data_IF_553800947026
#
_entry.id   IF_553800947026
#
_cell.length_a   1.000
_cell.length_b   1.000
_cell.length_c   1.000
_cell.angle_alpha   90.00
_cell.angle_beta   90.00
_cell.angle_gamma   90.00
#
_symmetry.space_group_name_H-M   'P 1'
#
loop_
_entity.id
_entity.type
_entity.pdbx_description
1 polymer ?
#
# COMPACT_ATOMS: atom_id res chain seq x y z
N UNK A 1 -5.36 21.27 0.77
CA UNK A 1 -3.99 21.60 0.03
C UNK A 1 -3.13 20.39 0.02
N UNK A 2 -2.16 21.22 -0.88
CA UNK A 2 -0.97 19.95 -0.82
C UNK A 2 -0.83 18.89 -1.84
N UNK A 3 -2.17 18.83 -2.62
CA UNK A 3 -2.29 17.73 -3.49
C UNK A 3 -1.53 18.73 -4.84
N UNK A 4 -0.62 17.91 -5.29
CA UNK A 4 -0.13 17.55 -6.88
C UNK A 4 0.33 17.04 -7.12
N UNK A 5 0.24 17.30 -8.84
CA UNK A 5 0.14 16.54 -10.24
C UNK A 5 1.08 16.42 -10.61
N UNK A 6 2.29 16.10 -11.37
CA UNK A 6 3.18 15.73 -12.19
C UNK A 6 3.28 15.34 -13.47
N UNK A 7 2.10 14.45 -13.28
CA UNK A 7 1.56 13.48 -14.17
C UNK A 7 0.22 13.54 -15.17
N UNK A 8 -0.85 13.74 -13.89
CA UNK A 8 -2.12 13.54 -13.87
C UNK A 8 -3.00 14.27 -14.62
N UNK A 9 -2.96 15.88 -14.34
CA UNK A 9 -3.17 16.92 -14.69
C UNK A 9 -2.42 18.24 -15.58
N UNK A 10 -3.10 19.17 -16.73
CA UNK A 10 -2.40 20.01 -17.35
C UNK A 10 -2.20 20.91 -15.95
N UNK A 11 -2.75 20.94 -15.01
CA UNK A 11 -2.20 22.09 -13.48
C UNK A 11 -1.64 21.10 -13.03
N UNK A 12 -0.33 21.45 -12.44
CA UNK A 12 0.79 20.80 -11.60
C UNK A 12 0.16 20.88 -9.86
N UNK A 13 -0.79 22.14 -9.73
CA UNK A 13 -1.25 22.68 -8.56
C UNK A 13 -2.35 22.80 -8.46
N UNK A 14 -3.51 21.81 -9.23
CA UNK A 14 -4.93 22.31 -9.08
C UNK A 14 -5.59 21.46 -7.84
N UNK A 15 -6.17 21.41 -7.10
CA UNK A 15 -7.01 20.85 -6.07
C UNK A 15 -7.65 19.90 -6.11
N UNK A 16 -8.33 19.40 -7.53
CA UNK A 16 -8.73 18.83 -8.10
C UNK A 16 -8.54 18.16 -8.88
N UNK A 17 -9.32 17.20 -9.11
CA UNK A 17 -9.63 15.72 -10.29
C UNK A 17 -8.29 14.79 -10.41
N UNK A 18 -7.70 14.88 -8.83
CA UNK A 18 -6.86 13.23 -8.51
C UNK A 18 -7.53 12.62 -8.50
N UNK A 19 -6.54 11.34 -8.96
CA UNK A 19 -7.06 9.87 -9.21
C UNK A 19 -6.24 9.32 -7.84
N UNK A 20 -7.23 9.10 -6.99
CA UNK A 20 -6.87 8.40 -5.22
C UNK A 20 -7.46 6.97 -5.67
N UNK A 21 -6.35 6.48 -5.33
CA UNK A 21 -6.59 5.24 -5.19
C UNK A 21 -7.51 3.85 -3.64
N UNK A 22 -6.30 4.89 -2.80
CA UNK A 22 -7.04 4.41 -1.46
C UNK A 22 -6.31 5.30 -0.55
N UNK A 23 -7.17 5.32 0.68
CA UNK A 23 -7.02 5.96 1.57
C UNK A 23 -7.18 5.12 3.08
N UNK A 24 -6.10 5.49 3.95
CA UNK A 24 -5.95 4.24 5.23
C UNK A 24 -5.78 5.52 6.56
N UNK A 25 -6.40 5.16 7.68
CA UNK A 25 -6.49 5.76 9.02
C UNK A 25 -6.43 4.69 9.77
N UNK A 26 -5.59 5.21 11.25
CA UNK A 26 -5.61 3.96 12.49
C UNK A 26 -7.10 5.28 13.33
N UNK A 27 -7.79 4.10 13.96
CA UNK A 27 -8.84 4.47 14.65
C UNK A 27 -8.32 5.63 15.80
N UNK A 28 -7.25 5.37 16.40
CA UNK A 28 -6.59 6.28 17.60
C UNK A 28 -5.88 7.57 17.21
N UNK A 29 -5.98 7.83 15.87
CA UNK A 29 -5.16 8.85 15.05
C UNK A 29 -5.86 8.95 14.23
N UNK A 30 -7.61 9.91 14.05
CA UNK A 30 -8.41 10.30 13.47
C UNK A 30 -8.09 11.11 12.47
N UNK A 31 -7.20 12.02 12.70
CA UNK A 31 -6.83 13.24 11.48
C UNK A 31 -5.25 13.38 10.90
N UNK A 32 -4.77 11.67 11.41
CA UNK A 32 -3.69 11.30 10.40
C UNK A 32 -4.33 10.38 9.55
N UNK A 33 -4.03 10.92 7.98
CA UNK A 33 -4.22 10.13 7.34
C UNK A 33 -3.11 9.68 6.36
N UNK A 34 -3.40 8.59 5.58
CA UNK A 34 -2.58 8.26 4.77
C UNK A 34 -3.17 7.75 3.26
N UNK A 35 -2.40 8.18 2.53
CA UNK A 35 -3.23 8.29 0.78
C UNK A 35 -2.29 7.27 -0.01
N UNK A 36 -2.40 6.73 -0.93
CA UNK A 36 -2.20 5.85 -2.24
C UNK A 36 -3.01 6.98 -3.12
N UNK A 37 -2.05 7.90 -3.63
CA UNK A 37 -2.48 8.03 -5.31
C UNK A 37 -2.12 7.47 -6.54
N UNK A 38 -2.87 8.15 -7.45
CA UNK A 38 -1.95 7.51 -8.65
C UNK A 38 -0.58 7.60 -8.61
N UNK A 39 0.07 8.88 -8.73
CA UNK A 39 1.31 8.70 -8.21
C UNK A 39 1.46 9.60 -6.62
N UNK A 40 2.50 9.32 -6.26
CA UNK A 40 2.31 9.57 -4.38
C UNK A 40 2.24 8.89 -3.99
N UNK A 41 2.83 8.86 -2.66
CA UNK A 41 1.98 8.46 -1.90
C UNK A 41 2.38 9.68 -0.49
N UNK A 42 0.73 9.54 0.18
CA UNK A 42 0.78 11.48 0.89
C UNK A 42 -0.09 11.39 2.25
N UNK A 43 0.57 12.05 2.87
CA UNK A 43 -0.05 11.93 4.85
C UNK A 43 -0.27 13.14 4.34
N UNK A 44 -1.82 13.17 5.69
CA UNK A 44 -2.26 14.58 6.21
C UNK A 44 -2.01 13.98 7.66
N UNK A 45 -1.69 15.37 8.65
CA UNK A 45 -1.76 15.07 10.06
C UNK A 45 -2.93 16.57 10.36
N UNK A 46 -3.72 16.47 9.48
CA UNK A 46 -5.22 17.43 9.78
C UNK A 46 -6.62 17.45 9.15
N UNK A 47 -6.62 15.96 9.34
CA UNK A 47 -8.28 15.47 8.75
C UNK A 47 -8.12 15.56 7.36
N UNK A 48 -7.25 15.89 6.32
CA UNK A 48 -6.79 15.88 5.10
C UNK A 48 -7.22 17.22 4.45
N UNK A 49 -7.09 18.51 5.19
CA UNK A 49 -6.93 19.79 5.29
C UNK A 49 -5.50 20.38 3.66
N UNK A 50 -4.39 19.47 4.93
CA UNK A 50 -3.29 19.22 4.12
C UNK A 50 -2.45 18.14 3.77
N UNK A 51 -1.78 17.98 2.61
CA UNK A 51 -1.31 16.83 2.53
C UNK A 51 0.38 17.01 2.14
N UNK A 52 1.18 16.29 2.52
CA UNK A 52 2.52 16.31 2.20
C UNK A 52 3.15 14.85 1.88
N UNK A 53 3.65 15.13 0.23
CA UNK A 53 4.29 13.85 -0.28
C UNK A 53 5.43 13.16 0.74
N UNK A 54 5.10 11.56 1.08
CA UNK A 54 6.20 10.96 1.46
C UNK A 54 6.60 9.72 0.90
N UNK A 55 6.22 9.66 -0.01
CA UNK A 55 6.99 8.30 -0.39
C UNK A 55 8.84 8.02 -1.11
N UNK A 56 9.20 8.84 -0.54
CA UNK A 56 10.69 9.07 0.38
C UNK A 56 11.57 8.11 -1.38
N UNK A 57 12.02 6.81 -0.78
CA UNK A 57 13.03 5.81 -0.89
C UNK A 57 12.37 4.51 -1.32
N UNK A 58 11.24 5.15 -1.83
CA UNK A 58 10.55 3.95 -2.68
C UNK A 58 10.92 3.72 -4.05
N UNK A 59 10.98 2.43 -4.40
CA UNK A 59 11.50 2.56 -5.88
C UNK A 59 10.76 3.11 -7.16
N UNK A 60 9.35 2.92 -6.98
CA UNK A 60 8.74 3.96 -7.81
C UNK A 60 7.03 4.61 -6.25
N UNK A 61 6.63 5.96 -6.97
CA UNK A 61 5.67 6.03 -6.30
C UNK A 61 3.83 5.61 -6.89
N UNK A 62 4.12 4.73 -7.77
CA UNK A 62 2.94 4.52 -8.08
C UNK A 62 2.62 3.23 -7.66
N UNK A 63 1.43 2.98 -7.29
CA UNK A 63 0.69 1.62 -6.86
C UNK A 63 -0.86 1.80 -6.11
N UNK A 64 -1.48 0.78 -5.53
CA UNK A 64 -2.64 0.66 -5.33
C UNK A 64 -3.03 0.91 -4.04
N UNK A 65 -2.87 -0.62 -3.85
CA UNK A 65 -3.00 -0.60 -1.72
C UNK A 65 -2.33 0.28 -1.05
N UNK A 66 -2.62 0.87 -0.08
CA UNK A 66 -2.07 1.54 1.35
C UNK A 66 -2.78 0.66 2.39
N UNK A 67 -1.84 0.60 3.68
CA UNK A 67 -2.81 0.45 4.82
C UNK A 67 -2.09 0.74 5.96
N UNK A 68 -2.69 0.36 7.37
CA UNK A 68 -2.18 0.67 8.51
C UNK A 68 -2.22 0.10 9.19
N UNK A 69 -0.78 -0.25 10.06
CA UNK A 69 -0.48 -1.64 11.39
C UNK A 69 -1.71 -1.17 12.03
N UNK A 70 -2.69 -1.95 13.12
CA UNK A 70 -4.00 -2.36 13.92
C UNK A 70 -2.66 -1.29 14.95
N UNK A 71 -1.78 -1.90 15.64
CA UNK A 71 -0.89 -2.07 17.04
C UNK A 71 -0.13 -0.71 16.65
N UNK A 72 0.38 -0.15 15.97
CA UNK A 72 1.32 0.93 15.14
C UNK A 72 0.58 1.87 14.26
N UNK A 73 0.49 2.94 14.68
CA UNK A 73 -0.55 4.08 13.46
C UNK A 73 0.70 4.78 12.99
N UNK A 74 2.03 4.59 13.12
CA UNK A 74 2.68 5.24 12.12
C UNK A 74 3.34 4.40 11.29
N UNK A 75 2.84 3.12 11.22
CA UNK A 75 3.46 1.77 10.59
C UNK A 75 2.54 1.82 9.55
N UNK A 76 2.65 1.87 8.30
CA UNK A 76 2.57 2.01 6.54
C UNK A 76 2.58 1.24 5.84
N UNK A 77 1.47 0.45 4.81
CA UNK A 77 2.17 -0.78 4.00
C UNK A 77 1.99 -0.22 2.44
N UNK A 78 2.55 -0.43 1.67
CA UNK A 78 2.24 0.07 0.44
C UNK A 78 2.96 -1.30 -0.90
N UNK A 79 1.92 -1.41 -1.59
CA UNK A 79 2.85 -2.40 -3.04
C UNK A 79 2.93 -1.75 -4.08
N UNK A 80 3.89 -1.00 -4.08
CA UNK A 80 4.39 -0.28 -5.41
C UNK A 80 4.77 -1.21 -6.64
N UNK A 81 3.96 -0.56 -8.08
CA UNK A 81 4.40 -1.57 -9.06
C UNK A 81 5.34 -0.14 -10.26
N UNK A 82 5.31 -0.35 -11.12
CA UNK A 82 6.65 -0.14 -12.18
C UNK A 82 5.83 1.15 -12.56
N UNK A 83 5.00 1.31 -12.98
CA UNK A 83 4.07 2.62 -13.65
C UNK A 83 2.76 2.16 -13.77
N UNK A 84 2.43 3.73 -14.33
CA UNK A 84 0.71 3.37 -14.64
C UNK A 84 0.19 2.59 -16.24
N UNK A 85 1.34 2.98 -16.86
CA UNK A 85 1.44 1.41 -17.85
C UNK A 85 1.43 0.18 -17.91
N UNK A 86 2.79 -0.11 -16.76
CA UNK A 86 3.23 -1.33 -16.42
C UNK A 86 2.60 -1.98 -15.32
N UNK A 87 1.83 -2.15 -15.05
CA UNK A 87 1.06 -2.58 -13.93
C UNK A 87 1.76 -4.54 -13.47
N UNK A 88 3.21 -4.06 -12.89
CA UNK A 88 3.69 -5.22 -11.82
C UNK A 88 5.00 -4.75 -11.70
N UNK A 89 5.37 -5.62 -10.86
CA UNK A 89 6.72 -4.83 -9.17
C UNK A 89 7.62 -4.66 -10.42
N UNK A 90 8.43 -3.53 -9.61
CA UNK A 90 9.54 -3.23 -10.59
C UNK A 90 10.42 -4.27 -10.27
N UNK A 91 11.25 -4.59 -11.32
CA UNK A 91 12.17 -5.62 -11.68
C UNK A 91 11.76 -7.27 -11.71
N UNK A 92 10.30 -6.98 -11.80
CA UNK A 92 9.22 -8.63 -11.70
C UNK A 92 10.16 -9.04 -10.28
N UNK A 93 9.93 -7.94 -9.14
CA UNK A 93 10.16 -8.59 -8.00
C UNK A 93 9.13 -8.21 -6.58
N UNK A 94 8.51 -9.17 -6.76
CA UNK A 94 7.41 -8.94 -5.63
C UNK A 94 7.92 -8.28 -4.31
N UNK A 95 7.32 -6.96 -3.56
CA UNK A 95 7.86 -6.71 -2.38
C UNK A 95 6.66 -5.93 -1.56
N UNK A 96 6.41 -6.06 -0.87
CA UNK A 96 5.75 -5.17 0.39
C UNK A 96 6.56 -3.96 1.07
N UNK A 97 6.42 -2.73 0.71
CA UNK A 97 7.30 -1.58 1.25
C UNK A 97 6.32 -1.37 2.89
N UNK A 98 7.33 -1.59 4.11
CA UNK A 98 6.63 -1.08 5.30
C UNK A 98 7.81 0.23 5.65
N UNK A 99 6.97 1.46 6.18
CA UNK A 99 7.30 2.40 7.10
C UNK A 99 6.93 2.62 8.02
N UNK A 100 7.57 2.56 9.26
CA UNK A 100 7.22 2.85 10.77
C UNK A 100 7.27 4.11 11.08
N UNK A 101 7.60 4.89 10.50
CA UNK A 101 7.57 6.38 10.49
C UNK A 101 6.30 7.38 10.17
N UNK A 102 5.82 6.52 9.25
CA UNK A 102 4.31 6.99 8.29
C UNK A 102 4.73 7.95 7.07
N UNK A 103 6.30 7.36 6.29
CA UNK A 103 5.95 6.88 5.47
C UNK A 103 8.20 8.46 5.34
N UNK A 104 8.59 8.54 4.09
CA UNK A 104 9.85 8.50 3.46
C UNK A 104 10.38 7.71 3.77
N UNK A 105 10.79 6.82 4.97
CA UNK A 105 11.63 5.55 5.29
C UNK A 105 11.08 4.74 4.99
N UNK A 106 10.93 3.76 4.03
CA UNK A 106 10.77 2.69 3.19
C UNK A 106 11.77 1.35 3.49
N UNK A 107 11.51 0.25 4.12
CA UNK A 107 12.02 -0.61 3.98
C UNK A 107 11.58 -2.00 2.88
N UNK A 108 12.20 -2.69 2.10
CA UNK A 108 11.47 -3.90 1.29
C UNK A 108 11.17 -5.00 1.82
N UNK A 109 10.02 -5.41 2.18
CA UNK A 109 9.79 -6.91 2.51
C UNK A 109 9.57 -7.78 1.65
N UNK A 110 10.62 -9.02 1.59
CA UNK A 110 10.27 -10.06 0.14
C UNK A 110 10.65 -11.20 0.63
N UNK A 111 10.97 -11.45 1.92
CA UNK A 111 11.25 -12.64 2.74
C UNK A 111 9.81 -13.77 1.94
N UNK A 112 10.13 -14.66 1.25
CA UNK A 112 8.69 -15.39 0.77
C UNK A 112 8.10 -15.18 0.06
N UNK A 113 8.20 -13.73 -1.19
CA UNK A 113 7.71 -13.35 -1.68
C UNK A 113 8.83 -13.86 -2.79
N UNK A 114 7.99 -13.79 -4.37
CA UNK A 114 8.66 -14.06 -5.50
C UNK A 114 9.50 -13.34 -5.51
N UNK A 115 10.97 -12.83 -5.79
CA UNK A 115 11.75 -12.30 -6.48
C UNK A 115 12.34 -12.50 -7.76
N UNK A 116 11.74 -13.21 -8.47
CA UNK A 116 12.03 -12.87 -10.39
C UNK A 116 10.86 -13.35 -11.04
N UNK A 117 10.96 -12.41 -12.10
CA UNK A 117 9.64 -13.21 -13.44
C UNK A 117 8.14 -13.37 -12.92
N UNK A 118 8.40 -12.00 -11.85
CA UNK A 118 6.65 -11.99 -11.32
C UNK A 118 6.03 -10.71 -11.99
N UNK A 119 5.46 -11.04 -12.27
CA UNK A 119 3.99 -9.64 -13.63
C UNK A 119 2.90 -9.63 -12.81
N UNK A 120 2.54 -9.58 -11.36
CA UNK A 120 1.40 -9.63 -10.91
C UNK A 120 0.95 -8.46 -10.52
N UNK A 121 -0.13 -8.08 -9.99
CA UNK A 121 -0.56 -6.54 -9.50
C UNK A 121 -1.24 -6.80 -8.56
N UNK A 122 -1.42 -6.07 -6.82
CA UNK A 122 -2.61 -5.88 -6.20
C UNK A 122 -3.01 -4.60 -6.41
N UNK A 123 -4.11 -5.15 -6.55
CA UNK A 123 -5.46 -4.37 -6.32
C UNK A 123 -5.24 -3.08 -5.15
N UNK A 124 -6.49 -2.00 -5.02
CA UNK A 124 -6.47 -1.28 -4.14
C UNK A 124 -7.39 -1.77 -2.75
N UNK A 125 -8.09 -2.28 -3.22
CA UNK A 125 -8.75 -3.34 -2.12
C UNK A 125 -8.44 -4.90 -1.73
N UNK A 126 -7.23 -5.41 -2.34
CA UNK A 126 -6.77 -6.25 -2.22
C UNK A 126 -5.37 -6.68 -0.92
N UNK A 127 -5.55 -5.71 -0.31
CA UNK A 127 -4.95 -5.56 0.93
C UNK A 127 -5.71 -5.21 2.19
N UNK A 128 -5.41 -5.94 3.20
CA UNK A 128 -5.54 -5.80 4.70
C UNK A 128 -4.77 -5.93 6.06
N UNK A 129 -5.12 -5.43 6.99
CA UNK A 129 -4.34 -5.76 8.46
C UNK A 129 -5.43 -5.97 9.08
N UNK A 130 -5.43 -7.14 9.94
CA UNK A 130 -5.78 -7.69 11.18
C UNK A 130 -5.68 -6.92 12.60
N UNK A 131 -6.39 -7.03 13.86
CA UNK A 131 -6.14 -6.76 14.99
C UNK A 131 -5.46 -7.17 15.95
N UNK A 132 -4.85 -8.71 15.60
CA UNK A 132 -4.14 -9.32 16.54
C UNK A 132 -2.96 -8.59 17.18
N UNK A 133 -2.85 -9.11 18.56
CA UNK A 133 -1.27 -8.70 19.07
C UNK A 133 -0.21 -8.56 18.44
N UNK A 134 -0.04 -8.87 17.32
CA UNK A 134 0.94 -8.72 16.07
C UNK A 134 0.42 -8.89 14.85
N UNK A 135 -0.09 -7.82 14.60
CA UNK A 135 -1.03 -7.49 13.01
C UNK A 135 -0.29 -8.36 11.93
N UNK A 136 -1.13 -9.23 11.52
CA UNK A 136 -1.39 -9.96 10.56
C UNK A 136 -1.46 -8.96 9.00
N UNK A 137 -0.59 -9.18 7.63
CA UNK A 137 -0.92 -8.23 7.05
C UNK A 137 -1.36 -9.33 5.70
N UNK A 138 -2.34 -9.15 5.21
CA UNK A 138 -2.52 -9.91 4.04
C UNK A 138 -2.65 -8.83 2.92
N UNK A 139 -2.33 -10.18 1.26
CA UNK A 139 -2.75 -9.25 -0.02
C UNK A 139 -3.12 -10.49 -0.95
N UNK A 140 -3.86 -10.09 -1.95
CA UNK A 140 -4.03 -10.83 -3.02
C UNK A 140 -3.46 -10.09 -4.23
N UNK A 141 -3.18 -10.86 -5.40
CA UNK A 141 -2.61 -10.80 -6.56
C UNK A 141 -3.53 -10.83 -7.89
N UNK A 142 -3.51 -10.44 -8.97
CA UNK A 142 -3.79 -10.43 -10.24
C UNK A 142 -3.48 -11.86 -10.75
N UNK A 143 -2.48 -12.39 -10.21
CA UNK A 143 -1.86 -14.16 -10.49
C UNK A 143 -3.04 -15.15 -9.51
N UNK A 144 -3.82 -14.45 -9.06
CA UNK A 144 -4.63 -15.41 -8.13
C UNK A 144 -3.95 -16.02 -7.14
N UNK A 145 -2.80 -15.45 -6.08
CA UNK A 145 -2.18 -15.53 -4.96
C UNK A 145 -2.49 -14.99 -3.78
N UNK A 146 -2.61 -15.50 -3.00
CA UNK A 146 -2.98 -14.76 -1.68
C UNK A 146 -2.16 -14.77 -0.65
N UNK A 147 -1.48 -14.04 -0.29
CA UNK A 147 -0.25 -14.15 0.60
C UNK A 147 -0.61 -13.51 2.04
N UNK A 148 -0.05 -13.96 3.70
CA UNK A 148 -0.38 -13.65 4.69
C UNK A 148 0.98 -13.47 5.24
N UNK A 149 1.26 -12.39 5.93
CA UNK A 149 2.78 -12.61 7.11
C UNK A 149 1.73 -12.18 8.23
N UNK A 150 1.89 -13.12 9.39
CA UNK A 150 1.41 -13.29 10.74
C UNK A 150 2.35 -12.53 11.32
N UNK A 151 3.47 -11.38 10.95
CA UNK A 151 4.89 -10.81 11.61
C UNK A 151 5.13 -9.47 11.33
N UNK A 152 3.84 -8.52 11.10
CA UNK A 152 3.99 -7.34 11.11
C UNK A 152 4.84 -6.97 9.28
N UNK A 153 4.85 -8.04 8.39
CA UNK A 153 4.97 -8.28 7.03
C UNK A 153 6.92 -8.47 6.70
N UNK A 154 7.39 -9.17 8.24
CA UNK A 154 8.79 -9.81 7.91
C UNK A 154 8.80 -11.01 7.34
N UNK A 155 8.16 -12.01 7.70
CA UNK A 155 7.69 -12.89 6.47
C UNK A 155 6.61 -13.27 5.81
N UNK A 156 6.42 -14.18 4.56
CA UNK A 156 5.18 -14.12 3.94
C UNK A 156 5.07 -15.69 3.56
N UNK A 157 3.86 -16.05 3.37
CA UNK A 157 3.75 -17.94 3.13
C UNK A 157 2.44 -17.13 2.23
N UNK A 158 2.12 -18.27 1.10
CA UNK A 158 1.20 -17.84 0.86
C UNK A 158 0.15 -19.03 0.63
N UNK A 159 -1.29 -18.25 1.48
CA UNK A 159 -2.04 -19.39 2.13
C UNK A 159 -2.80 -19.60 0.94
N UNK A 160 -3.22 -18.89 -0.39
CA UNK A 160 -4.31 -19.75 -1.36
C UNK A 160 -3.31 -19.37 -3.11
N UNK A 161 -3.89 -19.92 -3.69
CA UNK A 161 -3.24 -20.15 -4.94
C UNK A 161 -4.61 -20.49 -5.91
N UNK A 162 -4.04 -20.10 -7.66
CA UNK A 162 -4.67 -20.83 -8.76
C UNK A 162 -6.29 -20.13 -8.45
N UNK A 163 -6.30 -19.13 -7.90
CA UNK A 163 -7.35 -18.21 -7.82
C UNK A 163 -7.80 -17.23 -9.20
N UNK A 164 -9.43 -16.82 -9.35
CA UNK A 164 -9.09 -15.64 -10.64
C UNK A 164 -8.40 -14.88 -9.68
N UNK A 165 -7.84 -13.45 -10.70
CA UNK A 165 -7.26 -11.93 -10.08
C UNK A 165 -8.03 -11.66 -9.11
N UNK A 166 -7.53 -11.91 -7.83
CA UNK A 166 -8.11 -11.46 -6.04
C UNK A 166 -8.37 -9.58 -6.56
N UNK A 167 -9.63 -9.63 -6.14
CA UNK A 167 -10.10 -7.97 -6.95
C UNK A 167 -9.83 -7.11 -4.88
N UNK A 168 -10.00 -8.16 -4.06
CA UNK A 168 -10.56 -7.49 -2.39
C UNK A 168 -9.61 -8.44 -1.77
N UNK A 169 -9.35 -7.95 -0.66
CA UNK A 169 -8.74 -8.89 0.58
C UNK A 169 -9.49 -8.35 1.83
N UNK A 170 -10.31 -8.92 2.67
CA UNK A 170 -11.10 -8.34 3.70
C UNK A 170 -10.88 -9.65 5.01
N UNK A 171 -10.07 -9.08 6.23
CA UNK A 171 -9.88 -9.82 7.18
C UNK A 171 -11.29 -9.40 8.03
N UNK A 172 -11.30 -10.40 9.25
CA UNK A 172 -12.11 -10.31 10.74
C UNK A 172 -11.64 -11.46 11.61
N UNK A 173 -11.26 -10.43 12.48
CA UNK A 173 -10.95 -11.00 13.81
C UNK A 173 -12.22 -11.26 14.64
N UNK A 174 -12.50 -13.08 15.11
CA UNK A 174 -13.15 -13.19 15.95
C UNK A 174 -12.75 -13.61 17.59
N UNK A 175 -14.15 -12.98 18.11
CA UNK A 175 -13.60 -12.99 19.68
C UNK A 175 -13.99 -14.11 20.21
#
# INVERSE_FOLDING_TARGET
>A
KGLKSQFELPDPNAEVGHCVHRIALHPSKPDTLFMQKHWDVLRSNNAGEQWNEVSGNLPTDFGFPIDVNFNEPETIYVVPITSDSLHYPPDGKLRVYRSKAGGNEWEALTKGLPQKDCYVNVFRDAMAVDQLDKSGIYFGTTGGQVYCSPDGGDNWTTIAAHLPAVLSVEVQTLK
#
